data_IF_826333440190
#
_entry.id   IF_826333440190
#
_cell.length_a   1.000
_cell.length_b   1.000
_cell.length_c   1.000
_cell.angle_alpha   90.00
_cell.angle_beta   90.00
_cell.angle_gamma   90.00
#
_symmetry.space_group_name_H-M   'P 1'
#
loop_
_entity.id
_entity.type
_entity.pdbx_description
1 polymer ?
#
# COMPACT_ATOMS: atom_id res chain seq x y z
N UNK A 1 -10.48 -18.54 3.61
CA UNK A 1 -9.81 -17.63 4.32
C UNK A 1 -8.61 -18.02 4.68
N UNK A 2 -7.80 -18.45 4.34
CA UNK A 2 -6.30 -18.71 4.59
C UNK A 2 -4.86 -18.29 3.71
N UNK A 3 -5.38 -17.85 2.58
CA UNK A 3 -3.88 -17.45 1.48
C UNK A 3 -3.17 -16.32 1.72
N UNK A 4 -4.02 -15.23 2.25
CA UNK A 4 -3.34 -14.47 2.70
C UNK A 4 -2.25 -14.48 3.65
N UNK A 5 -2.84 -14.79 4.66
CA UNK A 5 -2.05 -15.37 6.21
C UNK A 5 -0.87 -16.67 5.91
N UNK A 6 -0.91 -17.20 5.21
CA UNK A 6 0.16 -17.87 4.26
C UNK A 6 1.29 -17.71 3.84
N UNK A 7 0.96 -16.34 2.94
CA UNK A 7 2.05 -15.51 2.16
C UNK A 7 2.54 -14.41 3.18
N UNK A 8 2.12 -14.01 4.38
CA UNK A 8 3.54 -13.43 5.30
C UNK A 8 4.14 -13.84 5.89
N UNK A 9 3.26 -15.30 6.46
CA UNK A 9 4.17 -16.45 7.13
C UNK A 9 5.20 -17.03 6.19
N UNK A 10 5.05 -17.29 5.00
CA UNK A 10 5.86 -18.30 4.25
C UNK A 10 7.07 -16.93 3.22
N UNK A 11 6.63 -15.53 3.10
CA UNK A 11 7.68 -14.70 2.32
C UNK A 11 8.77 -14.54 3.25
N UNK A 12 10.09 -14.17 2.55
CA UNK A 12 11.30 -14.25 2.91
C UNK A 12 11.97 -12.53 3.71
N UNK A 13 10.80 -11.75 3.03
CA UNK A 13 10.67 -10.36 3.24
C UNK A 13 9.14 -10.17 3.41
N UNK A 14 8.84 -9.54 4.61
CA UNK A 14 7.48 -9.45 5.31
C UNK A 14 8.34 -7.28 5.60
N UNK A 15 7.54 -6.65 4.87
CA UNK A 15 7.77 -5.01 4.90
C UNK A 15 6.84 -4.15 5.36
N UNK A 16 6.79 -4.35 6.94
CA UNK A 16 5.59 -3.21 7.26
C UNK A 16 5.84 -1.99 7.03
N UNK A 17 4.62 -0.62 6.83
CA UNK A 17 5.20 0.80 6.69
C UNK A 17 3.99 1.14 7.57
N UNK A 18 3.75 2.18 8.63
CA UNK A 18 2.75 2.96 8.94
C UNK A 18 3.04 4.81 8.49
N UNK A 19 1.80 4.69 8.89
CA UNK A 19 1.68 6.56 8.21
C UNK A 19 0.21 7.25 8.93
N UNK A 20 0.10 8.42 9.12
CA UNK A 20 -1.25 8.77 9.32
C UNK A 20 -1.57 9.51 8.30
N UNK A 21 -2.52 9.23 7.44
CA UNK A 21 -3.43 9.57 6.38
C UNK A 21 -4.50 11.05 7.01
N UNK A 22 -4.26 12.53 5.78
CA UNK A 22 -5.11 13.12 6.50
C UNK A 22 -6.62 13.04 5.31
N UNK A 23 -6.89 11.63 5.54
CA UNK A 23 -8.50 11.12 5.19
C UNK A 23 -8.97 10.11 5.77
N UNK A 24 -10.42 9.76 5.88
CA UNK A 24 -11.06 8.97 6.39
C UNK A 24 -10.61 7.42 5.45
N UNK A 25 -11.24 6.44 6.33
CA UNK A 25 -10.86 5.65 5.46
C UNK A 25 -11.73 4.93 4.50
N UNK A 26 -12.79 5.38 4.14
CA UNK A 26 -13.67 5.30 2.98
C UNK A 26 -13.05 5.76 1.99
N UNK A 27 -12.47 7.08 1.89
CA UNK A 27 -11.82 7.98 0.81
C UNK A 27 -10.94 7.01 0.73
N UNK A 28 -9.76 6.67 1.57
CA UNK A 28 -8.64 6.00 1.16
C UNK A 28 -8.70 4.69 0.53
N UNK A 29 -9.57 3.81 0.35
CA UNK A 29 -10.12 2.62 -0.30
C UNK A 29 -10.40 2.84 -1.41
N UNK A 30 -11.20 4.17 -1.95
CA UNK A 30 -11.82 4.66 -3.45
C UNK A 30 -10.44 5.20 -4.07
N UNK A 31 -9.44 5.62 -3.16
CA UNK A 31 -8.20 5.95 -3.67
C UNK A 31 -7.53 4.68 -4.51
N UNK A 32 -7.32 3.57 -3.44
CA UNK A 32 -6.79 2.10 -3.97
C UNK A 32 -7.49 1.63 -5.07
N UNK A 33 -9.05 1.59 -5.04
CA UNK A 33 -9.41 1.16 -6.37
C UNK A 33 -9.44 1.63 -7.72
N UNK A 34 -9.19 3.25 -7.66
CA UNK A 34 -8.81 4.34 -8.70
C UNK A 34 -7.64 3.25 -9.63
N UNK A 35 -7.81 2.48 -10.41
CA UNK A 35 -6.46 2.33 -11.19
C UNK A 35 -5.46 3.36 -11.54
N UNK A 36 -6.00 4.49 -12.27
CA UNK A 36 -5.06 5.61 -12.74
C UNK A 36 -4.52 6.63 -11.55
N UNK A 37 -4.85 6.46 -10.27
CA UNK A 37 -4.72 7.36 -9.11
C UNK A 37 -2.98 7.13 -8.75
N UNK A 38 -3.08 5.71 -8.78
CA UNK A 38 -1.40 4.70 -8.22
C UNK A 38 -0.68 5.37 -9.37
N UNK A 39 -0.35 5.72 -10.68
CA UNK A 39 0.41 6.43 -11.52
C UNK A 39 0.91 8.13 -11.06
N UNK A 40 0.06 8.59 -10.32
CA UNK A 40 0.09 9.93 -9.62
C UNK A 40 1.18 10.21 -8.63
N UNK A 41 0.97 9.25 -7.50
CA UNK A 41 1.76 8.85 -6.67
C UNK A 41 2.84 7.94 -6.70
N UNK A 42 2.76 7.31 -7.12
CA UNK A 42 3.85 5.72 -7.33
C UNK A 42 4.81 6.16 -8.68
N UNK A 43 6.20 6.88 -7.93
CA UNK A 43 6.40 7.34 -9.64
C UNK A 43 7.15 6.03 -10.59
N UNK A 44 7.40 4.83 -10.14
CA UNK A 44 7.85 4.00 -10.81
C UNK A 44 6.35 3.06 -11.81
N UNK A 45 5.09 3.16 -11.19
CA UNK A 45 3.97 2.40 -11.98
C UNK A 45 3.42 3.54 -13.21
N UNK A 46 3.68 3.07 -14.41
CA UNK A 46 2.81 3.88 -15.67
C UNK A 46 1.55 3.32 -15.31
N UNK A 47 1.15 2.24 -15.30
CA UNK A 47 -0.21 2.21 -15.28
C UNK A 47 -0.39 0.82 -14.51
N UNK A 48 -1.83 0.73 -13.99
CA UNK A 48 -2.43 -0.34 -12.95
C UNK A 48 -3.73 -1.26 -13.79
N UNK A 49 -3.43 -2.07 -14.50
CA UNK A 49 -4.52 -3.25 -14.55
C UNK A 49 -4.71 -4.23 -13.52
N UNK A 50 -5.98 -4.36 -13.60
CA UNK A 50 -6.66 -5.39 -12.44
C UNK A 50 -6.71 -7.14 -13.35
N UNK A 51 -5.77 -7.55 -13.32
CA UNK A 51 -5.50 -9.24 -13.68
C UNK A 51 -5.95 -9.95 -13.17
N UNK A 52 -6.18 -10.07 -11.98
CA UNK A 52 -6.56 -11.03 -10.73
C UNK A 52 -7.60 -10.84 -9.95
N UNK A 53 -8.18 -12.03 -9.65
CA UNK A 53 -8.91 -11.96 -8.33
C UNK A 53 -8.61 -11.95 -7.05
N UNK A 54 -8.56 -10.82 -6.17
CA UNK A 54 -8.31 -10.41 -5.25
C UNK A 54 -7.64 -11.82 -3.98
N UNK A 55 -6.51 -11.90 -4.10
CA UNK A 55 -5.72 -11.73 -2.74
C UNK A 55 -4.07 -10.62 -3.32
N UNK A 56 -4.34 -9.81 -3.47
CA UNK A 56 -2.51 -9.15 -3.54
C UNK A 56 -1.45 -9.31 -2.66
N UNK A 57 -0.24 -9.42 -2.74
CA UNK A 57 1.03 -9.73 -1.45
C UNK A 57 0.88 -8.33 -0.29
N UNK A 58 0.01 -7.69 -0.08
CA UNK A 58 -0.25 -6.38 0.63
C UNK A 58 -1.25 -6.88 1.29
N UNK A 59 -1.15 -5.95 2.98
CA UNK A 59 -2.44 -6.17 3.67
C UNK A 59 -2.45 -5.10 4.12
N UNK A 60 -3.37 -4.26 4.37
CA UNK A 60 -3.67 -3.03 4.66
C UNK A 60 -4.71 -2.69 5.55
N UNK A 61 -3.81 -2.61 6.50
CA UNK A 61 -4.43 -2.48 7.87
C UNK A 61 -5.07 -0.68 8.34
N UNK A 62 -5.99 -0.65 8.09
CA UNK A 62 -6.65 0.72 8.34
C UNK A 62 -7.50 1.01 9.72
N UNK A 63 -7.18 1.76 10.31
CA UNK A 63 -7.30 2.68 11.73
C UNK A 63 -8.64 3.76 11.68
N UNK A 64 -9.78 4.09 11.62
CA UNK A 64 -9.96 5.39 11.33
C UNK A 64 -9.92 5.99 13.18
N UNK A 65 -9.43 7.36 12.83
CA UNK A 65 -9.07 8.59 13.56
C UNK A 65 -9.72 8.93 14.34
N UNK A 66 -10.90 9.16 13.49
CA UNK A 66 -11.90 10.47 13.72
C UNK A 66 -11.36 12.04 12.86
N UNK A 67 -11.81 12.94 13.08
CA UNK A 67 -11.74 14.26 12.06
C UNK A 67 -10.87 13.73 10.80
N UNK A 68 -11.54 13.12 10.04
CA UNK A 68 -11.43 12.83 8.47
C UNK A 68 -9.62 12.40 8.35
N UNK A 69 -9.54 11.82 9.53
CA UNK A 69 -8.12 10.97 9.49
C UNK A 69 -8.07 9.10 9.71
N UNK A 70 -6.85 8.82 9.22
CA UNK A 70 -6.52 7.49 9.31
C UNK A 70 -5.08 6.99 9.85
N UNK A 71 -5.01 5.81 10.22
CA UNK A 71 -3.33 5.18 10.44
C UNK A 71 -3.69 4.08 9.29
N UNK A 72 -2.67 4.04 8.73
CA UNK A 72 -2.63 2.63 7.38
C UNK A 72 -1.15 2.54 7.71
N UNK A 73 -1.65 0.66 8.01
CA UNK A 73 -0.23 -0.25 8.19
C UNK A 73 -0.24 -1.22 7.48
N UNK A 74 0.55 -0.37 5.89
CA UNK A 74 0.92 -1.25 4.99
C UNK A 74 1.60 -1.61 4.71
N UNK A 75 1.36 -3.11 4.92
CA UNK A 75 2.35 -4.51 5.03
C UNK A 75 2.43 -5.30 3.46
N UNK A 76 3.55 -5.34 2.96
CA UNK A 76 4.18 -5.86 1.32
C UNK A 76 4.81 -7.64 2.07
N UNK A 77 4.52 -8.00 1.11
CA UNK A 77 4.78 -9.61 0.87
C UNK A 77 5.72 -9.63 -0.07
N UNK A 78 7.27 -9.80 -0.08
CA UNK A 78 8.09 -9.84 -0.83
C UNK A 78 8.60 -11.04 -1.23
N UNK A 79 8.47 -12.37 -2.59
CA UNK A 79 9.59 -13.53 -2.61
C UNK A 79 10.37 -13.06 -3.59
N UNK A 80 11.55 -12.29 -3.28
CA UNK A 80 12.68 -12.66 -4.66
C UNK A 80 13.13 -13.45 -5.02
N UNK A 81 12.65 -13.86 -6.27
CA UNK A 81 12.94 -15.24 -6.91
C UNK A 81 14.61 -15.18 -7.28
N UNK A 82 16.00 -16.17 -7.37
CA UNK A 82 16.89 -16.20 -7.93
C UNK A 82 17.61 -15.53 -7.13
N UNK A 83 19.05 -15.68 -7.58
CA UNK A 83 20.67 -14.92 -6.78
C UNK A 83 20.13 -13.67 -5.30
N UNK A 84 18.91 -13.21 -6.02
CA UNK A 84 18.14 -11.78 -5.01
C UNK A 84 17.84 -12.47 -3.28
N UNK A 85 17.46 -14.11 -3.69
CA UNK A 85 17.30 -14.65 -2.57
C UNK A 85 18.07 -14.90 -1.38
N UNK A 86 19.53 -14.77 -1.76
CA UNK A 86 20.59 -14.96 -0.96
C UNK A 86 21.07 -14.12 -0.40
N UNK A 87 20.66 -12.57 -0.74
CA UNK A 87 21.40 -11.01 0.10
C UNK A 87 20.15 -10.54 0.66
N UNK A 88 19.08 -11.20 1.07
CA UNK A 88 17.72 -10.89 1.20
C UNK A 88 17.92 -9.84 2.82
N UNK A 89 18.81 -10.30 3.40
CA UNK A 89 18.73 -9.38 4.58
C UNK A 89 19.31 -7.83 4.30
N UNK A 90 20.09 -7.52 3.46
CA UNK A 90 21.06 -6.55 2.89
C UNK A 90 20.26 -5.61 1.95
N UNK A 91 19.47 -6.28 1.34
CA UNK A 91 18.26 -5.47 0.45
C UNK A 91 16.75 -4.82 1.47
N UNK A 92 16.53 -5.72 2.27
CA UNK A 92 15.47 -5.34 3.44
C UNK A 92 15.18 -3.55 3.87
N UNK A 93 16.29 -3.37 4.11
CA UNK A 93 16.45 -1.66 5.13
C UNK A 93 16.30 -1.14 3.85
N UNK A 94 16.26 -1.49 2.09
CA UNK A 94 16.14 -0.44 1.04
C UNK A 94 14.58 -0.96 0.96
N UNK A 95 14.40 -1.81 0.93
CA UNK A 95 12.55 -1.54 0.76
C UNK A 95 11.92 -0.93 1.84
N UNK A 96 12.03 -1.10 2.71
CA UNK A 96 11.88 -0.93 3.82
C UNK A 96 11.47 1.13 3.69
N UNK A 97 12.79 1.25 3.39
CA UNK A 97 12.85 2.86 3.39
C UNK A 97 11.73 3.61 1.60
N UNK A 98 12.29 2.59 0.76
CA UNK A 98 11.27 2.07 -0.36
C UNK A 98 9.40 2.82 -0.30
N UNK A 99 9.18 1.83 0.90
CA UNK A 99 8.14 1.71 1.02
C UNK A 99 7.77 2.82 1.97
N UNK A 100 8.26 3.18 2.85
CA UNK A 100 7.96 4.44 3.70
C UNK A 100 8.22 5.60 2.79
N UNK A 101 9.14 5.43 1.40
CA UNK A 101 9.02 6.42 1.15
C UNK A 101 7.69 7.10 0.54
N UNK A 102 6.71 5.68 -0.66
CA UNK A 102 5.34 5.47 -1.26
C UNK A 102 4.16 6.19 -0.56
N UNK A 103 4.59 5.44 1.16
CA UNK A 103 3.75 6.09 2.16
C UNK A 103 3.46 7.29 2.27
N UNK A 104 4.53 8.20 2.76
CA UNK A 104 4.86 9.32 2.74
C UNK A 104 3.84 10.00 0.76
N UNK A 105 4.23 10.00 -0.20
CA UNK A 105 3.94 10.39 -1.09
C UNK A 105 2.26 9.99 -1.58
N UNK A 106 1.93 9.22 -1.03
CA UNK A 106 0.23 8.82 -0.65
C UNK A 106 -0.05 9.62 0.71
N UNK A 107 0.35 9.70 1.63
CA UNK A 107 -0.22 10.80 2.82
C UNK A 107 -0.19 12.06 2.02
N UNK A 108 1.10 12.73 0.98
CA UNK A 108 0.41 14.06 0.50
C UNK A 108 -0.42 13.96 -0.60
N UNK A 109 -0.72 13.20 -1.34
CA UNK A 109 -1.15 13.00 -2.51
C UNK A 109 -2.67 13.40 -1.92
N UNK A 110 -3.32 12.47 -1.04
CA UNK A 110 -4.30 12.35 -0.26
C UNK A 110 -4.58 13.89 0.25
N UNK A 111 -3.80 14.49 0.93
CA UNK A 111 -3.49 15.54 1.40
C UNK A 111 -4.44 17.04 0.33
N UNK A 112 -3.81 16.87 -0.90
CA UNK A 112 -4.23 17.29 -1.96
C UNK A 112 -5.58 17.01 -2.46
N UNK A 113 -5.79 16.06 -2.99
CA UNK A 113 -6.69 14.97 -3.81
C UNK A 113 -7.80 14.84 -3.10
N UNK A 114 -7.93 14.30 -1.32
CA UNK A 114 -8.94 13.60 -0.65
C UNK A 114 -10.23 14.38 -1.03
N UNK A 115 -10.55 15.84 -1.59
CA UNK A 115 -12.01 15.85 -2.35
C UNK A 115 -12.45 14.95 -3.50
N UNK A 116 -11.58 14.79 -4.60
CA UNK A 116 -11.43 13.30 -5.50
C UNK A 116 -11.92 12.19 -5.50
N UNK A 117 -11.93 11.84 -4.17
CA UNK A 117 -12.48 10.77 -3.26
C UNK A 117 -13.31 10.37 -2.13
N UNK A 118 -13.71 11.96 -1.55
CA UNK A 118 -14.60 12.20 -0.61
C UNK A 118 -16.45 12.08 -0.84
N UNK A 119 -16.45 12.01 -2.57
CA UNK A 119 -18.02 11.82 -2.72
C UNK A 119 -18.47 10.03 -2.85
N UNK A 120 -19.51 10.08 -2.47
CA UNK A 120 -20.00 8.63 -2.73
C UNK A 120 -20.82 9.06 -3.94
N UNK A 121 -20.56 7.90 -4.83
CA UNK A 121 -21.15 8.13 -6.33
C UNK A 121 -23.03 8.03 -5.97
N UNK A 122 -23.50 8.67 -6.53
CA UNK A 122 -24.77 8.20 -6.82
C UNK A 122 -25.61 7.33 -7.39
#
# INVERSE_FOLDING_TARGET
MKRSAWLFTSAKLVIPAEIILPCCPETLFRCFEDADAWSEWVNVINKVEWTSPKPFAEEYRVTDLGNNRCRLVWTVAIEPNGAAGFITPLIKPFFAWNLRRISKELARYMGNECRRFSRPEI
#
